data_IF_516029501181
#
_entry.id   IF_516029501181
#
_cell.length_a   1.000
_cell.length_b   1.000
_cell.length_c   1.000
_cell.angle_alpha   90.00
_cell.angle_beta   90.00
_cell.angle_gamma   90.00
#
_symmetry.space_group_name_H-M   'P 1'
#
loop_
_entity.id
_entity.type
_entity.pdbx_description
1 polymer ?
#
# COMPACT_ATOMS: atom_id res chain seq x y z
N UNK A 1 -32.76 -16.90 -47.60
CA UNK A 1 -32.56 -16.05 -47.29
C UNK A 1 -31.59 -16.41 -45.92
N UNK A 2 -30.37 -15.83 -46.19
CA UNK A 2 -29.40 -16.07 -44.98
C UNK A 2 -29.36 -15.04 -44.40
N UNK A 3 -29.35 -14.42 -43.28
CA UNK A 3 -29.46 -13.74 -42.64
C UNK A 3 -27.91 -13.23 -41.75
N UNK A 4 -26.88 -12.61 -42.40
CA UNK A 4 -25.98 -11.78 -41.75
C UNK A 4 -26.10 -11.39 -40.71
N UNK A 5 -25.56 -11.74 -40.02
CA UNK A 5 -25.48 -11.11 -38.12
C UNK A 5 -24.13 -10.08 -38.39
N UNK A 6 -24.39 -8.85 -38.49
CA UNK A 6 -22.79 -8.11 -38.44
C UNK A 6 -22.68 -7.98 -37.00
N UNK A 7 -21.61 -8.57 -36.64
CA UNK A 7 -21.07 -8.52 -35.40
C UNK A 7 -20.23 -6.84 -35.15
N UNK A 8 -20.65 -5.75 -34.78
CA UNK A 8 -20.66 -4.52 -34.41
C UNK A 8 -19.46 -4.46 -33.47
N UNK A 9 -17.99 -4.75 -33.48
CA UNK A 9 -17.47 -4.56 -32.24
C UNK A 9 -16.90 -3.17 -32.63
N UNK A 10 -17.95 -2.61 -31.48
CA UNK A 10 -17.49 -1.41 -30.25
C UNK A 10 -16.44 -1.55 -29.91
N UNK A 11 -15.25 -0.79 -30.63
CA UNK A 11 -13.91 -0.44 -29.80
C UNK A 11 -14.92 0.68 -29.00
N UNK A 12 -15.29 0.60 -27.57
CA UNK A 12 -15.05 1.10 -26.50
C UNK A 12 -13.16 0.99 -26.36
N UNK A 13 -12.94 2.17 -26.43
CA UNK A 13 -11.55 2.32 -25.86
C UNK A 13 -11.71 2.00 -24.37
N UNK A 14 -11.35 0.71 -24.37
CA UNK A 14 -10.28 0.31 -22.70
C UNK A 14 -9.51 1.03 -22.29
N UNK A 15 -10.09 2.48 -21.78
CA UNK A 15 -8.98 3.40 -20.81
C UNK A 15 -8.38 2.50 -19.80
N UNK A 16 -7.31 1.58 -19.90
CA UNK A 16 -6.81 1.28 -19.12
C UNK A 16 -6.63 2.27 -17.89
N UNK A 17 -6.79 2.42 -16.45
CA UNK A 17 -6.13 2.65 -15.25
C UNK A 17 -4.92 3.70 -15.94
N UNK A 18 -4.60 4.79 -15.63
CA UNK A 18 -3.09 5.29 -16.07
C UNK A 18 -2.41 4.78 -14.82
N UNK A 19 -2.86 5.13 -13.53
CA UNK A 19 -1.71 5.13 -12.48
C UNK A 19 -2.70 3.99 -11.31
N UNK A 20 -2.03 3.07 -11.30
CA UNK A 20 -1.95 2.27 -9.50
C UNK A 20 -1.54 2.55 -8.32
N UNK A 21 -1.72 3.84 -7.50
CA UNK A 21 -0.93 3.64 -6.42
C UNK A 21 -1.37 3.04 -5.10
N UNK A 22 -0.64 1.88 -4.18
CA UNK A 22 -0.51 1.22 -3.87
C UNK A 22 -0.03 1.59 -2.40
N UNK A 23 -1.10 1.98 -0.97
CA UNK A 23 -0.24 2.50 0.07
C UNK A 23 -0.77 1.47 1.05
N UNK A 24 0.88 1.12 1.45
CA UNK A 24 0.34 0.28 2.82
C UNK A 24 0.79 1.04 4.26
N UNK A 25 0.00 0.94 5.16
CA UNK A 25 0.01 1.43 6.27
C UNK A 25 -0.08 0.32 7.47
N UNK A 26 1.04 0.41 7.78
CA UNK A 26 1.80 -0.37 9.26
C UNK A 26 1.43 0.16 9.96
N UNK A 27 -0.01 0.54 10.98
CA UNK A 27 0.11 1.78 11.59
C UNK A 27 -0.73 0.95 12.83
N UNK A 28 -0.33 -0.18 13.32
CA UNK A 28 -0.47 -0.87 14.31
C UNK A 28 0.78 -0.63 15.06
N UNK A 29 0.72 0.38 15.85
CA UNK A 29 1.98 1.31 16.58
C UNK A 29 1.01 2.40 17.29
N UNK A 30 1.71 3.57 17.54
CA UNK A 30 1.94 4.85 17.98
C UNK A 30 1.16 5.45 17.11
N UNK A 31 1.80 5.20 15.94
CA UNK A 31 0.91 6.23 14.65
C UNK A 31 -0.31 5.83 14.18
N UNK A 32 -1.07 4.96 14.68
CA UNK A 32 -2.54 4.42 14.27
C UNK A 32 -3.20 5.72 14.04
N UNK A 33 -3.62 6.87 14.94
CA UNK A 33 -4.85 8.02 14.58
C UNK A 33 -3.95 8.47 13.46
N UNK A 34 -2.74 8.56 13.39
CA UNK A 34 -2.02 9.37 12.16
C UNK A 34 -2.42 8.52 10.71
N UNK A 35 -2.54 7.48 11.24
CA UNK A 35 -2.74 6.53 9.58
C UNK A 35 -3.67 6.60 9.21
N UNK A 36 -5.21 7.03 10.20
CA UNK A 36 -6.63 7.45 9.95
C UNK A 36 -6.62 8.19 9.68
N UNK A 37 -5.95 9.22 9.70
CA UNK A 37 -6.13 10.82 9.68
C UNK A 37 -5.61 11.44 8.12
N UNK A 38 -4.35 10.46 7.73
CA UNK A 38 -3.79 10.62 6.57
C UNK A 38 -4.91 9.79 5.49
N UNK A 39 -5.19 8.47 5.31
CA UNK A 39 -6.36 7.93 5.37
C UNK A 39 -7.47 9.10 4.79
N UNK A 40 -8.47 9.67 5.67
CA UNK A 40 -9.01 11.28 5.56
C UNK A 40 -8.27 11.97 4.96
N UNK A 41 -7.29 12.65 5.12
CA UNK A 41 -6.46 13.50 4.10
C UNK A 41 -6.68 13.30 2.48
N UNK A 42 -6.37 12.11 2.31
CA UNK A 42 -6.35 11.37 1.01
C UNK A 42 -7.79 11.91 0.00
N UNK A 43 -8.88 11.36 1.14
CA UNK A 43 -10.18 11.39 0.44
C UNK A 43 -10.48 13.17 0.15
N UNK A 44 -9.71 13.76 0.55
CA UNK A 44 -10.17 15.28 0.35
C UNK A 44 -10.16 15.75 -1.25
N UNK A 45 -9.18 14.99 -2.05
CA UNK A 45 -8.30 15.86 -3.13
C UNK A 45 -9.40 14.63 -4.11
N UNK A 46 -9.92 15.32 -5.01
CA UNK A 46 -10.79 14.42 -6.18
C UNK A 46 -9.74 13.89 -6.94
N UNK A 47 -9.79 12.57 -7.39
CA UNK A 47 -8.54 11.92 -7.78
C UNK A 47 -8.78 11.92 -9.50
N UNK A 48 -7.80 12.44 -9.99
CA UNK A 48 -8.02 12.34 -11.91
C UNK A 48 -8.36 10.85 -12.42
N UNK A 49 -8.89 11.14 -13.91
CA UNK A 49 -9.45 9.92 -13.74
C UNK A 49 -8.52 8.97 -14.69
N UNK A 50 -8.71 7.80 -14.23
CA UNK A 50 -7.66 6.31 -14.49
C UNK A 50 -6.78 6.51 -13.75
N UNK A 51 -6.88 7.24 -12.38
CA UNK A 51 -5.79 6.81 -11.56
C UNK A 51 -7.00 5.63 -9.95
N UNK A 52 -6.19 5.27 -10.09
CA UNK A 52 -6.61 4.20 -8.54
C UNK A 52 -5.73 4.50 -7.20
N UNK A 53 -6.33 4.77 -6.52
CA UNK A 53 -5.53 4.78 -4.91
C UNK A 53 -5.98 3.48 -3.74
N UNK A 54 -5.14 2.26 -3.84
CA UNK A 54 -5.89 1.59 -2.56
C UNK A 54 -4.74 1.40 -1.80
N UNK A 55 -5.46 1.65 -0.63
CA UNK A 55 -4.83 1.55 1.02
C UNK A 55 -5.05 0.39 1.67
N UNK A 56 -3.68 -0.77 2.32
CA UNK A 56 -4.07 -1.21 3.27
C UNK A 56 -3.60 -1.06 4.49
N UNK A 57 -4.17 -0.62 5.67
CA UNK A 57 -3.94 -0.13 6.70
C UNK A 57 -4.14 -0.99 7.84
N UNK A 58 -3.29 -1.35 9.00
CA UNK A 58 -3.45 -2.25 9.83
C UNK A 58 -3.31 -1.00 10.94
N UNK A 59 -4.52 -0.93 12.09
CA UNK A 59 -4.33 -0.03 13.44
C UNK A 59 -4.48 -1.17 14.53
N UNK A 60 -3.79 -0.17 15.19
CA UNK A 60 -3.47 -0.38 16.93
C UNK A 60 -4.99 -0.88 17.84
N UNK A 61 -5.05 -1.76 18.60
CA UNK A 61 -5.86 -2.13 19.47
C UNK A 61 -6.67 -0.94 20.02
N UNK A 62 -6.19 0.24 20.20
CA UNK A 62 -6.50 1.20 20.95
C UNK A 62 -7.22 2.07 19.72
N UNK A 63 -7.36 1.98 18.43
CA UNK A 63 -8.09 2.52 17.69
C UNK A 63 -9.74 2.35 17.27
N UNK A 64 -10.77 3.00 17.44
CA UNK A 64 -11.75 2.74 17.47
C UNK A 64 -12.22 1.91 16.44
N UNK A 65 -11.37 1.92 15.15
CA UNK A 65 -11.23 0.65 14.25
C UNK A 65 -10.12 -0.04 13.80
N UNK A 66 -10.22 -0.91 14.74
CA UNK A 66 -8.68 -1.64 15.21
C UNK A 66 -8.84 -2.76 13.87
N UNK A 67 -7.41 -3.28 13.36
CA UNK A 67 -7.14 -4.18 12.89
C UNK A 67 -6.79 -4.13 11.29
N UNK A 68 -7.04 -4.91 10.40
CA UNK A 68 -6.03 -4.95 8.95
C UNK A 68 -7.84 -4.73 8.08
N UNK A 69 -7.57 -3.58 7.57
CA UNK A 69 -8.86 -3.43 5.62
C UNK A 69 -7.72 -2.38 4.82
N UNK A 70 -8.43 -2.98 3.84
CA UNK A 70 -8.37 -2.57 2.48
C UNK A 70 -9.10 -1.57 2.06
N UNK A 71 -9.02 -0.70 1.57
CA UNK A 71 -9.89 1.09 1.17
C UNK A 71 -9.53 1.04 -0.33
N UNK A 72 -10.36 1.05 -1.09
CA UNK A 72 -10.34 2.15 -1.89
C UNK A 72 -10.95 3.47 -1.97
N UNK A 73 -9.78 4.66 -2.04
CA UNK A 73 -10.11 6.15 -1.52
C UNK A 73 -10.83 6.67 -2.64
N UNK A 74 -11.90 7.53 -2.29
CA UNK A 74 -13.16 7.95 -2.90
C UNK A 74 -13.04 9.67 -2.12
N UNK A 75 -13.45 10.85 -3.27
CA UNK A 75 -13.38 11.95 -2.79
C UNK A 75 -14.73 12.25 -1.95
N UNK A 76 -14.51 13.03 -0.60
CA UNK A 76 -15.61 13.22 -0.01
C UNK A 76 -14.43 14.62 0.75
N UNK A 77 -15.25 14.97 1.96
CA UNK A 77 -14.71 15.92 2.55
C UNK A 77 -15.24 15.80 4.01
N UNK A 78 -15.45 14.89 4.46
CA UNK A 78 -16.04 14.39 5.98
C UNK A 78 -14.73 14.32 7.36
N UNK A 79 -15.57 14.77 7.96
CA UNK A 79 -14.24 14.43 9.08
C UNK A 79 -13.53 13.18 9.55
N UNK A 80 -14.69 12.39 8.99
CA UNK A 80 -14.30 10.56 9.45
C UNK A 80 -13.59 9.85 7.82
N UNK A 81 -13.36 9.16 7.98
CA UNK A 81 -13.09 8.19 6.22
C UNK A 81 -14.67 7.88 5.84
N UNK A 82 -14.33 8.16 4.80
CA UNK A 82 -15.53 7.29 4.11
C UNK A 82 -15.63 6.31 3.12
N UNK A 83 -14.39 6.33 2.95
CA UNK A 83 -13.84 5.51 1.55
C UNK A 83 -14.58 3.70 1.58
N UNK A 84 -14.91 3.62 0.54
CA UNK A 84 -15.67 2.49 0.76
C UNK A 84 -14.30 1.03 1.48
N UNK A 85 -14.52 0.01 2.18
CA UNK A 85 -14.01 -1.11 2.54
C UNK A 85 -14.23 -2.06 1.66
N UNK A 86 -13.27 -2.17 1.07
CA UNK A 86 -13.16 -3.59 0.01
C UNK A 86 -12.80 -4.54 1.03
N UNK A 87 -11.82 -4.70 1.74
CA UNK A 87 -11.91 -6.42 2.38
C UNK A 87 -11.60 -6.07 4.03
N UNK A 88 -11.96 -6.09 4.88
CA UNK A 88 -11.81 -6.43 6.04
C UNK A 88 -10.74 -7.93 6.82
N UNK A 89 -9.51 -7.44 6.97
CA UNK A 89 -8.27 -8.64 6.85
C UNK A 89 -8.60 -9.27 8.35
N UNK A 90 -9.41 -8.68 9.37
CA UNK A 90 -8.61 -8.96 11.16
C UNK A 90 -7.53 -8.20 11.43
N UNK A 91 -7.04 -8.56 12.40
CA UNK A 91 -5.92 -8.71 12.99
C UNK A 91 -4.49 -9.14 11.78
N UNK A 92 -3.71 -8.34 11.23
CA UNK A 92 -2.83 -9.10 11.02
C UNK A 92 -1.62 -8.51 11.54
N UNK A 93 -0.22 -9.07 10.81
CA UNK A 93 0.92 -8.79 11.03
C UNK A 93 1.56 -8.03 10.01
N UNK A 94 1.52 -6.72 10.11
CA UNK A 94 2.05 -5.89 9.04
C UNK A 94 3.47 -5.66 9.61
N UNK A 95 4.19 -6.13 10.24
CA UNK A 95 5.84 -6.44 10.15
C UNK A 95 6.42 -7.64 9.37
N UNK A 96 5.40 -8.75 8.87
CA UNK A 96 5.22 -9.91 8.00
C UNK A 96 5.37 -9.22 6.53
N UNK A 97 6.85 -9.68 5.78
CA UNK A 97 7.17 -9.35 4.47
C UNK A 97 5.65 -9.99 3.49
N UNK A 98 5.15 -11.28 4.03
CA UNK A 98 4.74 -12.15 3.30
C UNK A 98 2.81 -11.09 2.80
N UNK A 99 2.73 -10.65 4.10
CA UNK A 99 0.97 -9.89 4.49
C UNK A 99 1.49 -8.25 3.43
N UNK A 100 2.43 -7.90 2.80
CA UNK A 100 2.86 -7.04 2.34
C UNK A 100 2.82 -7.18 1.09
N UNK A 101 3.62 -8.56 0.11
CA UNK A 101 3.74 -9.07 -0.53
C UNK A 101 2.52 -9.49 -1.37
N UNK A 102 1.56 -10.15 -0.56
CA UNK A 102 0.21 -10.15 -0.65
C UNK A 102 -0.58 -9.27 -1.34
N UNK A 103 -0.40 -7.93 -0.44
CA UNK A 103 -1.40 -7.19 -0.53
C UNK A 103 -0.66 -6.12 -1.98
N UNK A 104 0.26 -5.89 -2.19
CA UNK A 104 1.31 -5.82 -3.98
C UNK A 104 0.40 -6.44 -4.65
N UNK A 105 0.33 -7.90 -4.64
CA UNK A 105 0.16 -8.62 -5.76
C UNK A 105 -1.11 -8.56 -6.13
N UNK A 106 -2.21 -8.47 -4.76
CA UNK A 106 -3.28 -8.47 -5.15
C UNK A 106 -3.43 -6.99 -5.91
N UNK A 107 -3.45 -5.72 -4.75
CA UNK A 107 -3.33 -4.62 -5.24
C UNK A 107 -3.41 -4.30 -7.02
N UNK A 108 -1.81 -4.92 -7.85
CA UNK A 108 -1.74 -5.04 -8.84
C UNK A 108 -2.51 -5.51 -9.75
N UNK A 109 -2.92 -6.95 -9.13
CA UNK A 109 -4.25 -7.83 -10.22
C UNK A 109 -5.08 -7.10 -10.12
N UNK A 110 -5.69 -6.91 -8.81
CA UNK A 110 -7.23 -5.89 -8.94
C UNK A 110 -7.39 -5.20 -9.59
N UNK A 111 -6.11 -3.79 -9.36
CA UNK A 111 -6.40 -2.71 -10.06
C UNK A 111 -5.06 -2.56 -11.05
N UNK A 112 -5.20 -3.11 -12.43
CA UNK A 112 -3.92 -3.06 -13.53
C UNK A 112 -4.09 -1.80 -14.01
N UNK A 113 -2.97 -1.35 -14.09
CA UNK A 113 -2.62 0.01 -14.71
C UNK A 113 -1.11 0.11 -15.34
N UNK A 114 -0.68 1.03 -15.98
CA UNK A 114 -0.09 1.43 -16.51
C UNK A 114 1.34 1.95 -15.61
N UNK A 115 1.55 2.56 -14.98
CA UNK A 115 2.38 2.79 -13.92
C UNK A 115 2.04 2.41 -12.47
N UNK A 116 2.84 2.30 -11.59
CA UNK A 116 2.44 1.33 -10.36
C UNK A 116 3.69 2.16 -9.69
N UNK A 117 2.48 2.42 -8.52
CA UNK A 117 3.24 3.64 -7.47
C UNK A 117 3.26 2.37 -6.33
N UNK A 118 4.62 2.54 -5.21
CA UNK A 118 3.99 1.81 -3.31
C UNK A 118 4.37 2.76 -2.87
N UNK A 119 3.71 3.02 -1.82
CA UNK A 119 4.23 3.67 -0.69
C UNK A 119 3.94 2.97 0.26
N UNK A 120 5.04 3.15 0.90
CA UNK A 120 5.45 2.41 3.04
C UNK A 120 5.25 3.24 3.69
N UNK A 121 3.71 3.54 4.70
CA UNK A 121 4.09 4.36 5.79
C UNK A 121 4.30 3.85 6.79
N UNK A 122 5.47 3.98 7.58
CA UNK A 122 5.05 3.26 9.31
C UNK A 122 6.67 4.59 9.89
N UNK A 123 6.76 3.79 11.08
CA UNK A 123 8.20 4.28 11.67
C UNK A 123 9.07 3.84 10.78
N UNK A 124 10.40 3.91 10.75
CA UNK A 124 11.26 3.26 10.31
C UNK A 124 12.36 3.78 11.13
N UNK A 125 13.25 3.01 11.09
CA UNK A 125 15.09 3.16 12.20
C UNK A 125 16.23 2.77 10.66
N UNK A 126 15.74 2.99 9.42
CA UNK A 126 16.87 3.13 8.62
C UNK A 126 17.72 1.49 8.67
N UNK A 127 18.76 1.74 8.28
CA UNK A 127 19.98 0.57 8.23
C UNK A 127 21.23 0.81 9.20
N UNK A 128 21.44 2.80 9.88
CA UNK A 128 22.75 2.81 10.15
C UNK A 128 22.85 2.95 12.02
N UNK A 129 21.54 3.21 12.65
CA UNK A 129 21.26 3.46 14.07
C UNK A 129 20.82 2.06 15.04
N UNK A 130 21.72 1.76 15.95
CA UNK A 130 21.89 1.20 16.99
C UNK A 130 21.63 -0.03 17.25
N UNK A 131 22.05 -1.31 17.94
CA UNK A 131 22.12 -2.50 18.33
C UNK A 131 20.35 -3.05 18.99
N UNK A 132 20.06 -1.88 18.96
CA UNK A 132 17.69 -2.13 18.44
C UNK A 132 17.45 -2.63 17.30
N UNK A 133 17.79 -2.51 16.60
CA UNK A 133 18.12 -3.10 15.35
C UNK A 133 17.56 -2.06 13.80
N UNK A 134 17.79 -2.38 12.90
CA UNK A 134 17.41 -1.80 11.12
C UNK A 134 16.20 -2.37 10.75
N UNK A 135 15.06 -1.43 10.39
CA UNK A 135 13.45 -1.46 10.48
C UNK A 135 12.72 -1.15 9.97
N UNK A 136 12.06 -1.55 9.17
CA UNK A 136 10.51 -0.60 9.44
C UNK A 136 9.45 -1.51 9.44
N UNK A 137 8.09 -0.77 9.54
CA UNK A 137 6.90 -0.88 9.76
C UNK A 137 7.01 -1.95 11.31
N UNK A 138 6.80 -1.58 12.34
CA UNK A 138 6.70 -2.25 13.23
C UNK A 138 5.53 -2.67 13.82
N UNK A 139 5.18 -3.39 14.53
CA UNK A 139 3.82 -3.96 14.65
C UNK A 139 3.71 -4.76 16.30
N UNK A 140 2.95 -3.42 16.79
CA UNK A 140 3.32 -3.79 18.38
C UNK A 140 2.19 -4.70 18.90
N UNK A 141 1.27 -5.18 18.73
CA UNK A 141 0.47 -6.04 18.80
C UNK A 141 0.82 -7.47 18.55
N UNK A 142 2.06 -8.07 17.39
CA UNK A 142 2.42 -8.93 16.98
C UNK A 142 4.27 -9.34 18.12
N UNK A 143 4.28 -7.86 18.04
CA UNK A 143 5.59 -7.76 18.57
C UNK A 143 6.92 -7.59 17.38
N UNK A 144 6.46 -7.24 16.48
CA UNK A 144 7.24 -7.70 15.24
C UNK A 144 7.52 -6.63 14.64
N UNK A 145 8.82 -6.15 13.65
CA UNK A 145 8.95 -5.54 13.10
C UNK A 145 10.02 -6.10 11.68
N UNK A 146 9.74 -5.29 10.70
CA UNK A 146 10.23 -5.90 8.60
C UNK A 146 11.62 -5.46 8.93
N UNK A 147 12.83 -6.20 8.95
CA UNK A 147 13.75 -6.06 8.81
C UNK A 147 14.17 -5.38 7.69
N UNK A 148 14.86 -4.33 7.91
CA UNK A 148 15.72 -4.16 6.23
C UNK A 148 16.82 -4.90 6.42
N UNK A 149 18.00 -5.13 7.56
CA UNK A 149 18.95 -5.59 6.72
C UNK A 149 19.32 -7.26 6.71
N UNK A 150 18.54 -8.18 7.20
CA UNK A 150 18.24 -9.07 7.52
C UNK A 150 17.40 -9.75 6.36
N UNK A 151 16.76 -8.43 5.23
CA UNK A 151 16.46 -9.00 4.47
C UNK A 151 14.55 -9.23 3.90
N UNK A 152 14.08 -8.73 4.93
CA UNK A 152 12.51 -8.88 4.93
C UNK A 152 11.62 -7.77 4.11
N UNK A 153 12.28 -6.51 3.86
CA UNK A 153 11.64 -5.76 3.26
C UNK A 153 12.38 -6.24 2.07
N UNK A 154 13.55 -6.91 1.18
CA UNK A 154 13.48 -7.44 -0.04
C UNK A 154 12.71 -8.45 -0.50
N UNK A 155 12.51 -9.12 0.47
CA UNK A 155 11.59 -10.80 0.65
C UNK A 155 9.82 -10.00 0.03
N UNK A 156 9.49 -8.66 1.32
CA UNK A 156 8.69 -8.46 0.68
C UNK A 156 7.90 -7.63 -0.28
N UNK A 157 9.25 -7.41 -1.58
CA UNK A 157 9.03 -6.94 -2.84
C UNK A 157 9.39 -7.80 -3.93
N UNK A 158 9.65 -9.48 -3.58
CA UNK A 158 10.10 -10.20 -4.32
C UNK A 158 8.79 -10.60 -5.38
N UNK A 159 8.92 -10.77 -6.77
CA UNK A 159 7.98 -11.39 -7.18
C UNK A 159 7.02 -10.16 -7.95
N UNK A 160 7.07 -9.03 -7.42
CA UNK A 160 6.12 -7.86 -7.39
C UNK A 160 6.16 -7.63 -9.16
N UNK A 161 5.39 -7.32 -9.77
CA UNK A 161 5.61 -5.97 -10.61
C UNK A 161 6.54 -5.01 -10.62
N UNK A 162 6.91 -4.47 -11.65
CA UNK A 162 8.04 -3.23 -11.31
C UNK A 162 7.15 -1.81 -10.94
N UNK A 163 8.17 -1.17 -10.03
CA UNK A 163 7.25 -0.10 -9.88
C UNK A 163 7.93 1.03 -10.74
N UNK A 164 7.63 1.75 -10.46
CA UNK A 164 7.43 3.13 -11.47
C UNK A 164 8.08 4.22 -10.24
N UNK A 165 7.13 4.34 -9.19
CA UNK A 165 7.95 4.48 -7.66
C UNK A 165 7.58 3.84 -6.97
N UNK A 166 8.70 3.58 -5.80
CA UNK A 166 8.79 3.39 -4.79
C UNK A 166 9.08 4.24 -3.75
N UNK A 167 8.29 4.64 -2.88
CA UNK A 167 8.20 6.00 -1.77
C UNK A 167 8.15 5.33 -0.18
N UNK A 168 8.79 6.05 0.69
CA UNK A 168 9.20 5.48 2.01
C UNK A 168 8.52 6.71 2.73
N UNK A 169 7.39 6.72 3.01
CA UNK A 169 6.79 7.86 4.23
C UNK A 169 6.89 7.10 5.47
N UNK A 170 8.60 7.16 5.66
CA UNK A 170 8.76 6.80 7.41
C UNK A 170 9.91 7.26 7.24
N UNK A 171 10.87 6.96 8.59
CA UNK A 171 11.84 7.79 8.81
C UNK A 171 13.05 6.60 8.56
N UNK A 172 14.31 7.98 8.03
CA UNK A 172 15.43 7.64 8.00
C UNK A 172 15.51 6.39 6.97
N UNK A 173 14.46 5.90 6.23
CA UNK A 173 14.91 5.21 4.79
C UNK A 173 15.36 5.53 3.41
N UNK A 174 15.55 7.25 3.81
CA UNK A 174 16.21 7.88 2.45
C UNK A 174 18.09 7.83 2.49
N UNK A 175 18.66 6.22 2.49
CA UNK A 175 19.79 6.11 2.54
C UNK A 175 20.57 5.38 1.50
N UNK A 176 21.84 4.94 1.38
CA UNK A 176 22.13 4.48 0.60
C UNK A 176 22.26 2.93 0.31
N UNK A 177 22.22 2.31 1.73
CA UNK A 177 22.15 0.79 1.64
C UNK A 177 20.52 0.17 2.04
N UNK A 178 19.49 1.36 2.38
CA UNK A 178 18.35 0.73 1.93
C UNK A 178 17.93 1.40 0.08
N UNK A 179 18.15 2.08 -0.37
CA UNK A 179 18.10 2.19 -1.69
C UNK A 179 18.90 1.07 -2.38
N UNK A 180 20.28 0.01 -1.66
CA UNK A 180 20.58 -0.90 -2.29
C UNK A 180 19.94 -2.48 -2.57
N UNK A 181 19.13 -2.26 -1.00
CA UNK A 181 18.62 -3.39 -0.64
C UNK A 181 16.95 -3.31 -1.63
N UNK A 182 16.63 -2.10 -2.10
CA UNK A 182 15.49 -2.21 -3.11
C UNK A 182 15.38 -1.93 -4.55
N UNK A 183 17.10 -1.89 -4.67
CA UNK A 183 17.39 -0.86 -6.46
C UNK A 183 16.99 -2.13 -7.47
N UNK A 184 16.34 -3.19 -7.13
CA UNK A 184 15.54 -4.06 -8.11
C UNK A 184 14.48 -3.97 -8.35
N UNK A 185 13.53 -3.14 -7.91
CA UNK A 185 12.48 -3.26 -7.51
C UNK A 185 11.31 -1.99 -8.15
N UNK A 186 12.21 -0.76 -8.47
CA UNK A 186 11.89 0.01 -8.59
C UNK A 186 12.95 1.00 -9.38
#
# INVERSE_FOLDING_TARGET
>A
MALSVLLLLSLVPLYGNRWTILVYMAADNNLSENGYEDINSMESVALPSGVNVIVQADFASSSPQSGGYRYRIRQDNSPMVTSPILSTLGEINSADPQIMNDFIRWGFNAYPAQHKMLVIWSHGSSWYKSDRGKWICPDESSQQLMSVANGDLNRALLNIPHLDILLFDACGMQTIEVLTEVAGFA
#
